data_IF_078223211298
#
_entry.id   IF_078223211298
#
_cell.length_a   1.000
_cell.length_b   1.000
_cell.length_c   1.000
_cell.angle_alpha   90.00
_cell.angle_beta   90.00
_cell.angle_gamma   90.00
#
_symmetry.space_group_name_H-M   'P 1'
#
loop_
_entity.id
_entity.type
_entity.pdbx_description
1 polymer ?
#
# COMPACT_ATOMS: atom_id res chain seq x y z
N UNK A 1 8.33 19.86 1.19
CA UNK A 1 7.64 21.15 0.29
C UNK A 1 7.34 20.11 -1.35
N UNK A 2 8.35 19.62 -1.78
CA UNK A 2 8.41 18.79 -3.05
C UNK A 2 7.36 17.70 -2.57
N UNK A 3 8.02 16.53 -1.45
CA UNK A 3 7.39 15.80 -1.15
C UNK A 3 5.67 15.38 -1.30
N UNK A 4 5.23 16.78 -0.61
CA UNK A 4 3.71 17.11 -0.33
C UNK A 4 2.93 17.05 -1.97
N UNK A 5 3.29 17.71 -2.71
CA UNK A 5 2.59 17.73 -4.19
C UNK A 5 3.06 17.15 -5.11
N UNK A 6 4.03 15.76 -4.48
CA UNK A 6 4.26 14.99 -5.11
C UNK A 6 2.94 13.69 -4.92
N UNK A 7 2.87 13.74 -3.69
CA UNK A 7 2.10 12.78 -3.16
C UNK A 7 0.68 13.32 -3.71
N UNK A 8 0.43 14.63 -3.56
CA UNK A 8 -1.19 15.16 -4.04
C UNK A 8 -1.45 14.46 -5.90
N UNK A 9 -0.41 14.73 -6.28
CA UNK A 9 -0.51 14.46 -8.13
C UNK A 9 -0.46 13.03 -8.02
N UNK A 10 -0.28 12.35 -6.98
CA UNK A 10 -0.16 10.93 -7.56
C UNK A 10 -1.44 10.11 -7.05
N UNK A 11 -1.89 10.79 -5.93
CA UNK A 11 -3.77 10.48 -5.71
C UNK A 11 -4.00 10.76 -6.34
N UNK A 12 -4.14 12.06 -7.11
CA UNK A 12 -5.10 12.61 -8.32
C UNK A 12 -5.11 11.38 -9.22
N UNK A 13 -3.69 10.51 -9.67
CA UNK A 13 -4.13 9.90 -10.59
C UNK A 13 -4.13 8.50 -10.00
N UNK A 14 -4.73 8.20 -8.97
CA UNK A 14 -4.70 7.35 -7.91
C UNK A 14 -6.30 6.52 -8.01
N UNK A 15 -7.05 7.92 -7.80
CA UNK A 15 -8.35 8.72 -7.52
C UNK A 15 -9.11 7.50 -8.17
N UNK A 16 -8.73 7.59 -9.81
CA UNK A 16 -9.77 7.07 -10.79
C UNK A 16 -9.72 5.46 -10.68
N UNK A 17 -9.08 4.89 -10.26
CA UNK A 17 -8.58 3.43 -10.32
C UNK A 17 -8.76 2.55 -8.72
N UNK A 18 -8.33 3.38 -8.00
CA UNK A 18 -8.53 3.01 -6.21
C UNK A 18 -9.28 3.65 -5.28
N UNK A 19 -9.83 4.59 -5.96
CA UNK A 19 -10.73 5.87 -4.95
C UNK A 19 -10.02 6.02 -3.54
N UNK A 20 -8.85 6.11 -4.11
CA UNK A 20 -7.68 7.03 -2.95
C UNK A 20 -7.86 8.47 -2.98
N UNK A 21 -8.49 9.19 -1.91
CA UNK A 21 -8.62 11.10 -2.07
C UNK A 21 -7.04 11.10 -1.10
N UNK A 22 -6.32 12.09 -1.52
CA UNK A 22 -5.51 13.26 -0.89
C UNK A 22 -6.43 13.26 0.32
N UNK A 23 -7.07 13.99 0.63
CA UNK A 23 -8.15 14.63 2.02
C UNK A 23 -8.20 13.26 2.44
N UNK A 24 -8.48 12.22 2.19
CA UNK A 24 -8.34 11.12 3.19
C UNK A 24 -7.33 10.50 4.07
N UNK A 25 -6.21 11.42 3.45
CA UNK A 25 -4.70 10.69 4.55
C UNK A 25 -4.71 11.64 5.65
N UNK A 26 -4.53 11.21 6.92
CA UNK A 26 -3.55 12.28 7.87
C UNK A 26 -1.98 12.64 7.67
N UNK A 27 -1.65 13.56 8.43
CA UNK A 27 -0.43 14.15 8.11
C UNK A 27 0.87 12.96 8.25
N UNK A 28 0.49 11.82 8.80
CA UNK A 28 1.17 11.12 9.90
C UNK A 28 1.99 9.97 8.47
N UNK A 29 0.28 9.56 8.14
CA UNK A 29 0.94 9.03 7.09
C UNK A 29 0.93 9.53 5.70
N UNK A 30 0.92 10.84 5.39
CA UNK A 30 1.72 11.44 4.44
C UNK A 30 3.44 11.70 4.80
N UNK A 31 3.38 11.82 5.91
CA UNK A 31 4.63 11.80 5.96
C UNK A 31 5.39 10.36 6.00
N UNK A 32 4.95 9.43 6.68
CA UNK A 32 5.38 7.77 6.00
C UNK A 32 5.57 7.51 4.34
N UNK A 33 4.75 8.02 4.14
CA UNK A 33 4.30 7.42 2.60
C UNK A 33 5.55 8.36 1.51
N UNK A 34 5.82 9.22 2.07
CA UNK A 34 6.81 10.35 1.57
C UNK A 34 8.37 9.77 1.65
N UNK A 35 8.46 9.53 3.24
CA UNK A 35 9.70 9.08 2.98
C UNK A 35 9.63 7.73 2.55
N UNK A 36 9.20 6.27 2.40
CA UNK A 36 9.04 5.74 1.24
C UNK A 36 9.05 5.69 -0.13
N UNK A 37 8.46 6.46 -0.60
CA UNK A 37 8.37 7.10 -1.54
C UNK A 37 9.73 7.49 -2.62
N UNK A 38 10.81 8.61 -1.25
CA UNK A 38 11.75 8.94 -1.37
C UNK A 38 13.11 7.84 -0.95
N UNK A 39 13.06 6.32 -0.82
CA UNK A 39 13.64 5.29 -0.39
C UNK A 39 14.12 5.61 1.09
N UNK A 40 14.02 6.67 1.89
CA UNK A 40 13.74 6.33 3.40
C UNK A 40 13.50 5.68 4.02
N UNK A 41 14.63 5.20 5.06
CA UNK A 41 13.41 3.72 6.27
C UNK A 41 12.89 4.63 7.05
N UNK A 42 11.59 4.27 7.21
CA UNK A 42 11.24 4.97 8.57
C UNK A 42 10.52 3.93 9.08
N UNK A 43 10.69 4.38 10.87
CA UNK A 43 9.83 3.44 11.96
C UNK A 43 8.53 4.44 12.22
N UNK A 44 7.32 3.64 11.51
CA UNK A 44 5.71 4.58 11.98
C UNK A 44 5.18 3.50 13.04
N UNK A 45 4.93 4.41 13.88
CA UNK A 45 4.26 3.64 15.50
C UNK A 45 2.85 4.69 15.03
N UNK A 46 1.53 3.30 14.68
CA UNK A 46 0.25 4.08 14.61
C UNK A 46 -0.39 3.55 15.75
N UNK A 47 -1.57 4.07 16.80
CA UNK A 47 -2.63 3.66 17.04
C UNK A 47 -3.55 2.62 16.68
N UNK A 48 -4.07 1.64 16.78
CA UNK A 48 -5.26 0.77 16.50
C UNK A 48 -5.54 1.56 15.60
N UNK A 49 -6.60 1.30 14.22
CA UNK A 49 -7.57 1.51 13.93
C UNK A 49 -7.08 3.24 13.33
N UNK A 50 -6.29 3.53 13.25
CA UNK A 50 -5.26 5.01 12.50
C UNK A 50 -5.42 4.20 10.92
N UNK A 51 -5.15 3.47 10.80
CA UNK A 51 -5.08 3.01 8.85
C UNK A 51 -3.94 3.30 8.52
N UNK A 52 -2.52 2.43 9.19
CA UNK A 52 -1.76 1.67 8.61
C UNK A 52 -1.48 1.36 7.57
N UNK A 53 -2.31 0.45 7.00
CA UNK A 53 -2.35 -0.09 5.97
C UNK A 53 -2.38 0.25 4.49
N UNK A 54 -2.83 1.81 4.44
CA UNK A 54 -2.33 2.68 3.62
C UNK A 54 -1.06 3.30 3.50
N UNK A 55 -0.74 3.30 4.26
CA UNK A 55 1.42 3.08 4.08
C UNK A 55 1.77 2.36 3.47
N UNK A 56 1.20 1.20 3.62
CA UNK A 56 1.81 -0.32 2.53
C UNK A 56 1.54 0.08 1.90
N UNK A 57 0.22 0.51 0.66
CA UNK A 57 -0.32 -0.43 -0.42
C UNK A 57 -0.09 1.51 -1.34
N UNK A 58 -0.30 2.12 -0.71
CA UNK A 58 0.26 3.71 -1.70
C UNK A 58 1.31 3.71 -2.21
N UNK A 59 2.17 3.80 -1.76
CA UNK A 59 4.00 3.42 -2.11
C UNK A 59 4.02 2.78 -3.05
N UNK A 60 4.29 1.35 -3.13
CA UNK A 60 4.64 0.52 -4.51
C UNK A 60 3.33 0.87 -6.09
N UNK A 61 2.16 1.41 -5.13
CA UNK A 61 1.16 2.38 -6.51
C UNK A 61 1.59 3.38 -6.98
N UNK A 62 2.29 4.10 -6.29
CA UNK A 62 2.46 5.51 -6.61
C UNK A 62 3.95 4.88 -7.26
N UNK A 63 4.66 4.77 -6.93
CA UNK A 63 6.37 4.09 -7.46
C UNK A 63 5.96 3.50 -8.87
N UNK A 64 5.28 2.36 -9.15
CA UNK A 64 4.83 1.89 -10.74
C UNK A 64 4.29 3.13 -11.45
N UNK A 65 3.53 4.12 -10.84
CA UNK A 65 3.52 5.11 -11.79
C UNK A 65 3.99 5.85 -12.10
N UNK A 66 5.37 6.28 -11.25
CA UNK A 66 6.07 7.21 -11.70
C UNK A 66 7.84 6.66 -12.29
N UNK A 67 7.95 5.05 -11.81
CA UNK A 67 9.02 4.96 -12.83
C UNK A 67 8.60 3.91 -14.11
N UNK A 68 7.25 4.12 -13.97
CA UNK A 68 6.96 3.04 -15.55
C UNK A 68 7.44 1.27 -15.55
N UNK A 69 7.35 0.98 -14.48
CA UNK A 69 8.07 -0.92 -14.28
C UNK A 69 7.15 -1.19 -13.16
N UNK A 70 6.97 -2.38 -12.60
CA UNK A 70 6.41 -3.06 -12.03
C UNK A 70 7.29 -2.57 -10.56
N UNK A 71 6.45 -2.45 -9.54
CA UNK A 71 7.24 -2.38 -7.93
C UNK A 71 6.29 -3.23 -7.38
N UNK A 72 6.98 -3.87 -6.00
CA UNK A 72 6.07 -4.66 -5.21
C UNK A 72 5.77 -4.38 -3.62
N UNK A 73 4.77 -4.32 -3.16
CA UNK A 73 5.01 -3.83 -1.40
C UNK A 73 5.01 -5.55 -0.77
N UNK A 74 6.03 -5.90 -0.30
CA UNK A 74 5.95 -6.89 0.86
C UNK A 74 5.75 -6.40 1.80
N UNK A 75 4.47 -6.99 2.79
CA UNK A 75 4.27 -6.69 3.87
C UNK A 75 4.61 -7.86 4.61
N UNK A 76 4.95 -8.04 6.21
CA UNK A 76 5.58 -9.16 6.75
C UNK A 76 4.20 -9.45 7.85
N UNK A 77 3.54 -10.09 8.57
CA UNK A 77 2.49 -10.03 9.39
C UNK A 77 2.63 -11.71 9.97
N UNK A 78 2.52 -11.67 11.28
CA UNK A 78 2.57 -13.15 11.99
C UNK A 78 1.20 -13.35 11.74
N UNK A 79 0.02 -12.85 11.23
CA UNK A 79 -1.34 -13.77 12.13
C UNK A 79 -1.97 -13.46 10.20
N UNK A 80 -2.24 -14.88 10.07
CA UNK A 80 -3.09 -15.16 8.98
C UNK A 80 -4.22 -14.74 8.73
N UNK A 81 -4.89 -14.32 10.06
CA UNK A 81 -6.28 -14.08 9.77
C UNK A 81 -6.32 -12.46 9.07
N UNK A 82 -5.15 -11.52 9.68
CA UNK A 82 -4.84 -10.38 9.24
C UNK A 82 -4.52 -10.03 7.95
N UNK A 83 -3.28 -11.07 7.38
CA UNK A 83 -3.50 -11.33 6.06
C UNK A 83 -4.88 -11.54 5.10
N UNK A 84 -5.15 -12.48 5.51
CA UNK A 84 -6.32 -12.31 4.71
C UNK A 84 -7.70 -11.20 4.48
N UNK A 85 -8.18 -10.57 5.84
CA UNK A 85 -8.51 -9.49 5.56
C UNK A 85 -8.15 -8.45 4.52
N UNK A 86 -6.69 -8.32 4.97
CA UNK A 86 -6.01 -7.47 3.88
C UNK A 86 -6.07 -7.49 3.00
N UNK A 87 -6.00 -8.92 2.22
CA UNK A 87 -6.00 -9.58 0.26
C UNK A 87 -7.05 -9.30 0.06
N UNK A 88 -8.39 -9.72 1.03
CA UNK A 88 -9.77 -9.41 0.34
C UNK A 88 -9.82 -8.07 0.33
N UNK A 89 -10.07 -7.09 1.29
CA UNK A 89 -9.96 -5.66 1.32
C UNK A 89 -9.47 -4.82 -0.30
N UNK A 90 -7.68 -5.14 -0.12
CA UNK A 90 -7.04 -5.13 -1.69
C UNK A 90 -7.60 -5.86 -2.77
N UNK A 91 -7.79 -6.84 -2.85
CA UNK A 91 -9.36 -7.51 -4.21
C UNK A 91 -10.38 -6.63 -4.30
N UNK A 92 -11.26 -5.82 -3.08
CA UNK A 92 -12.24 -5.58 -3.47
C UNK A 92 -12.01 -3.67 -4.18
N UNK A 93 -10.68 -3.66 -4.11
CA UNK A 93 -10.22 -1.87 -4.43
C UNK A 93 -9.50 -2.47 -5.68
N UNK A 94 -9.48 -3.57 -6.27
CA UNK A 94 -9.08 -3.93 -7.50
C UNK A 94 -7.40 -3.89 -7.80
N UNK A 95 -6.66 -3.97 -6.33
CA UNK A 95 -4.93 -4.47 -5.97
C UNK A 95 -4.83 -5.82 -6.10
N UNK A 96 -4.02 -5.97 -7.18
CA UNK A 96 -3.28 -7.86 -6.34
C UNK A 96 -2.75 -7.92 -5.28
N UNK A 97 -3.10 -8.66 -4.35
CA UNK A 97 -1.92 -9.30 -3.57
C UNK A 97 -2.45 -10.67 -3.59
N UNK A 98 -1.14 -11.14 -2.66
CA UNK A 98 -1.54 -12.34 -2.52
C UNK A 98 -0.43 -12.82 -1.29
N UNK A 99 -1.11 -14.22 -0.42
CA UNK A 99 -0.21 -14.24 0.80
C UNK A 99 0.74 -15.36 0.26
N UNK A 100 1.85 -14.95 1.16
CA UNK A 100 2.86 -16.08 0.70
C UNK A 100 3.06 -17.02 2.38
N UNK A 101 3.59 -17.91 2.41
CA UNK A 101 3.78 -18.89 4.21
C UNK A 101 3.53 -20.33 3.37
N UNK A 102 3.92 -21.00 4.20
CA UNK A 102 4.06 -22.48 4.22
C UNK A 102 2.66 -23.03 3.66
N UNK A 103 1.70 -22.65 4.13
CA UNK A 103 0.01 -22.99 4.27
C UNK A 103 -0.08 -22.81 2.92
N UNK A 104 -0.17 -21.88 1.57
CA UNK A 104 -0.34 -21.99 0.69
C UNK A 104 -0.59 -22.85 -0.63
N UNK A 105 -2.00 -23.38 -0.74
CA UNK A 105 -2.36 -24.19 -1.59
C UNK A 105 -1.44 -24.07 -2.85
N UNK A 106 -1.67 -25.39 -3.52
CA UNK A 106 -1.12 -25.07 -5.21
C UNK A 106 -1.83 -24.31 -5.96
N UNK A 107 -3.43 -23.70 -6.09
CA UNK A 107 -4.06 -23.35 -6.29
C UNK A 107 -4.19 -21.63 -6.38
N UNK A 108 -3.34 -21.31 -5.08
CA UNK A 108 -3.57 -20.02 -5.02
C UNK A 108 -1.49 -19.46 -4.88
N UNK A 109 -0.71 -20.48 -5.23
CA UNK A 109 0.30 -20.22 -5.63
C UNK A 109 0.05 -20.16 -7.24
N UNK A 110 -0.96 -20.36 -7.91
CA UNK A 110 -0.49 -19.56 -9.64
C UNK A 110 -1.25 -18.32 -9.69
N UNK A 111 -1.34 -17.38 -8.35
CA UNK A 111 -1.86 -16.53 -8.79
C UNK A 111 -3.22 -15.80 -9.89
N UNK A 112 -4.35 -16.31 -10.07
CA UNK A 112 -5.52 -15.60 -10.54
C UNK A 112 -5.35 -14.55 -11.72
#
# INVERSE_FOLDING_TARGET
MASRDLIARQLEFLKGEFKFTFNDLKDKQISVIASIVNKVDCMAIFPTGFGKSACNILPPLMMKNMHKRHFYGIVVSSLRSLMNDQVCQFASMGISAVICGPDISAEERKGG
#
